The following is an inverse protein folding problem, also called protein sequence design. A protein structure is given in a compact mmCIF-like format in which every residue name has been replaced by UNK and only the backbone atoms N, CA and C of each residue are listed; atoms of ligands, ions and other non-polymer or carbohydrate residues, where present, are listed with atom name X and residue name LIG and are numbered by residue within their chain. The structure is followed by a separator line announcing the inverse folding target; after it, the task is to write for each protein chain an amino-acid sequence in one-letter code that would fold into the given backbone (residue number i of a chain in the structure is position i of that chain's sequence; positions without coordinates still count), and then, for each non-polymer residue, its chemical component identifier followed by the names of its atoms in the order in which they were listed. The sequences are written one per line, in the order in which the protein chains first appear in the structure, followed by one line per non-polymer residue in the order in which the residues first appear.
data_IF_743614570047
#
_entry.id   IF_743614570047
#
_cell.length_a   1.000
_cell.length_b   1.000
_cell.length_c   1.000
_cell.angle_alpha   90.00
_cell.angle_beta   90.00
_cell.angle_gamma   90.00
#
_symmetry.space_group_name_H-M   'P 1'
#
loop_
_entity.id
_entity.type
_entity.pdbx_description
1 polymer ?
#
# COMPACT_ATOMS: atom_id res chain seq x y z
N UNK A 1 22.49 -10.47 -10.15
CA UNK A 1 22.71 -11.52 -9.77
C UNK A 1 22.39 -12.35 -11.12
N UNK A 2 21.29 -13.73 -11.78
CA UNK A 2 20.84 -13.25 -12.93
C UNK A 2 20.86 -13.06 -14.24
N UNK A 3 20.66 -11.64 -14.08
CA UNK A 3 20.31 -10.97 -15.03
C UNK A 3 22.16 -10.32 -15.51
N UNK A 4 22.81 -10.23 -14.22
CA UNK A 4 24.18 -9.83 -14.46
C UNK A 4 24.98 -10.93 -14.75
N UNK A 5 24.79 -12.36 -14.74
CA UNK A 5 25.30 -13.40 -15.68
C UNK A 5 24.40 -13.59 -16.80
N UNK A 6 24.31 -13.04 -17.39
CA UNK A 6 23.99 -12.99 -18.95
C UNK A 6 22.75 -14.22 -18.98
N UNK A 7 22.13 -15.11 -17.60
CA UNK A 7 21.06 -15.94 -17.33
C UNK A 7 19.66 -15.47 -18.08
N UNK A 8 19.44 -13.63 -17.53
CA UNK A 8 18.17 -13.29 -18.21
C UNK A 8 18.47 -11.65 -18.86
N UNK A 9 17.80 -11.68 -19.90
CA UNK A 9 17.67 -10.61 -20.50
C UNK A 9 16.98 -9.66 -20.33
N UNK A 10 15.96 -10.01 -19.36
CA UNK A 10 15.25 -8.97 -18.30
C UNK A 10 15.02 -9.38 -17.36
N UNK A 11 14.84 -8.57 -16.31
CA UNK A 11 14.30 -8.79 -14.84
C UNK A 11 13.87 -7.55 -14.38
N UNK A 12 12.79 -7.53 -12.98
CA UNK A 12 12.51 -7.24 -11.80
C UNK A 12 14.05 -6.75 -11.01
N UNK A 13 13.80 -5.88 -10.44
CA UNK A 13 15.13 -5.48 -9.04
C UNK A 13 14.44 -5.46 -8.02
N UNK A 14 15.29 -5.89 -6.92
CA UNK A 14 14.87 -4.85 -5.58
C UNK A 14 14.95 -3.87 -5.41
N UNK A 15 13.90 -3.03 -4.68
CA UNK A 15 14.36 -1.51 -4.32
C UNK A 15 15.20 -1.13 -3.89
N UNK A 16 16.48 -1.70 -2.71
CA UNK A 16 17.55 -1.14 -2.16
C UNK A 16 18.75 -1.07 -3.59
N UNK A 17 18.55 -2.28 -4.62
CA UNK A 17 20.11 -1.73 -5.62
C UNK A 17 19.38 -0.91 -6.28
N UNK A 18 18.32 -0.35 -6.41
CA UNK A 18 17.44 0.91 -7.74
C UNK A 18 18.92 2.05 -7.66
N UNK A 19 19.25 2.67 -6.45
CA UNK A 19 20.74 3.36 -6.34
C UNK A 19 21.99 3.13 -7.45
N UNK A 20 22.06 1.55 -6.59
CA UNK A 20 23.48 1.04 -7.85
C UNK A 20 22.80 0.82 -8.56
N UNK A 21 21.94 0.86 -9.41
CA UNK A 21 21.51 0.07 -10.79
C UNK A 21 21.40 1.63 -11.44
N UNK A 22 21.00 2.53 -10.72
CA UNK A 22 20.74 4.04 -11.11
C UNK A 22 22.26 4.63 -11.60
N UNK A 23 23.26 4.44 -10.94
CA UNK A 23 24.91 4.69 -10.87
C UNK A 23 25.73 3.60 -11.86
N UNK A 24 25.39 2.64 -11.67
CA UNK A 24 26.29 1.91 -12.60
C UNK A 24 25.79 1.43 -14.01
N UNK A 25 24.88 1.18 -13.65
CA UNK A 25 23.82 0.22 -14.99
C UNK A 25 22.47 0.90 -15.74
N UNK A 26 22.91 2.00 -15.35
CA UNK A 26 21.72 3.09 -15.97
C UNK A 26 21.62 2.57 -17.48
N UNK A 27 22.19 2.49 -18.08
CA UNK A 27 21.91 2.45 -19.53
C UNK A 27 21.22 0.77 -19.73
N UNK A 28 20.83 0.17 -18.92
CA UNK A 28 20.10 -1.34 -18.98
C UNK A 28 18.97 -1.02 -18.40
N UNK A 29 18.38 0.24 -17.08
CA UNK A 29 17.00 0.71 -16.91
C UNK A 29 16.22 1.38 -17.62
N UNK A 30 15.14 0.69 -17.43
CA UNK A 30 14.08 1.07 -18.37
C UNK A 30 12.93 1.23 -18.02
N UNK A 31 12.41 2.04 -17.74
CA UNK A 31 10.86 2.97 -17.12
C UNK A 31 9.78 2.93 -18.14
N UNK A 32 8.71 2.18 -18.38
CA UNK A 32 8.04 2.00 -19.14
C UNK A 32 6.37 2.30 -18.27
N UNK A 33 5.59 2.66 -18.75
CA UNK A 33 4.17 3.07 -17.97
C UNK A 33 3.16 2.01 -18.00
N UNK A 34 3.35 1.78 -16.88
CA UNK A 34 2.62 0.26 -16.66
C UNK A 34 0.68 1.44 -16.16
N UNK A 35 -0.07 1.23 -17.07
CA UNK A 35 -1.67 1.44 -16.56
C UNK A 35 -1.89 0.46 -15.44
N UNK A 36 -2.03 0.92 -14.24
CA UNK A 36 -2.56 0.56 -13.11
C UNK A 36 -3.03 1.10 -11.64
N UNK A 37 -3.34 0.94 -10.90
CA UNK A 37 -3.01 1.43 -9.53
C UNK A 37 -2.50 0.34 -8.65
N UNK A 38 -1.63 0.85 -7.86
CA UNK A 38 -1.61 -0.05 -6.81
C UNK A 38 -2.55 0.08 -5.59
N UNK A 39 -3.15 -0.55 -4.88
CA UNK A 39 -3.62 -0.45 -3.95
C UNK A 39 -4.14 -1.18 -2.71
N UNK A 40 -4.44 -1.28 -1.38
CA UNK A 40 -4.26 -2.42 -0.44
C UNK A 40 -6.60 -2.13 -0.32
N UNK A 41 -6.86 -4.14 -0.74
CA UNK A 41 -8.10 -3.95 -0.60
C UNK A 41 -8.72 -4.02 0.67
N UNK A 42 -9.41 -3.29 0.97
CA UNK A 42 -10.39 -3.64 2.41
C UNK A 42 -11.17 -4.24 2.34
N UNK A 43 -11.82 -5.67 3.01
CA UNK A 43 -12.66 -6.07 3.39
C UNK A 43 -13.94 -5.43 4.33
N UNK A 44 -14.66 -4.78 3.59
CA UNK A 44 -15.84 -4.10 4.08
C UNK A 44 -16.93 -4.85 4.61
N UNK A 45 -16.68 -5.95 5.00
CA UNK A 45 -17.72 -6.67 5.60
C UNK A 45 -17.07 -7.70 6.38
N UNK A 46 -15.86 -7.44 7.30
CA UNK A 46 -15.41 -7.80 7.73
C UNK A 46 -14.65 -6.78 9.54
N UNK A 47 -14.95 -7.10 10.59
CA UNK A 47 -14.36 -6.38 11.85
C UNK A 47 -14.36 -5.17 11.91
N UNK A 48 -13.53 -4.19 12.11
CA UNK A 48 -13.37 -2.66 11.65
C UNK A 48 -13.59 -2.41 11.12
N UNK A 49 -12.71 -2.80 9.34
CA UNK A 49 -13.29 -2.75 8.05
C UNK A 49 -14.27 -2.58 7.32
N UNK A 50 -15.75 -2.89 8.33
CA UNK A 50 -17.00 -2.16 7.69
C UNK A 50 -17.50 -0.97 8.79
N UNK A 51 -16.81 -0.50 9.23
CA UNK A 51 -17.15 0.75 9.85
C UNK A 51 -16.08 1.79 8.81
N UNK A 52 -16.88 2.69 7.90
CA UNK A 52 -16.52 3.58 7.39
C UNK A 52 -15.57 4.92 7.64
N UNK A 53 -15.78 5.39 9.01
CA UNK A 53 -14.60 6.35 9.51
C UNK A 53 -13.37 5.51 9.78
N UNK A 54 -13.65 4.18 10.17
CA UNK A 54 -11.91 3.30 10.39
C UNK A 54 -11.62 3.34 9.03
N UNK A 55 -12.21 2.77 7.93
CA UNK A 55 -11.32 2.81 6.24
C UNK A 55 -10.76 4.36 6.19
N UNK A 56 -11.51 5.28 6.12
CA UNK A 56 -10.97 6.72 6.39
C UNK A 56 -9.58 7.05 6.85
N UNK A 57 -9.64 6.55 8.28
CA UNK A 57 -7.88 6.77 9.36
C UNK A 57 -7.44 6.40 8.29
N UNK A 58 -7.38 4.21 8.23
CA UNK A 58 -6.49 3.96 7.45
C UNK A 58 -5.88 4.31 5.85
N UNK A 59 -6.98 5.34 5.15
CA UNK A 59 -6.20 5.73 4.00
C UNK A 59 -5.68 7.38 4.14
N UNK A 60 -6.05 7.91 5.14
CA UNK A 60 -5.53 9.18 5.19
C UNK A 60 -4.27 9.24 6.20
N UNK A 61 -4.43 8.22 6.89
CA UNK A 61 -2.92 7.72 7.72
C UNK A 61 -1.56 7.79 6.87
N UNK A 62 -1.92 6.77 5.65
CA UNK A 62 -0.41 6.59 4.75
C UNK A 62 0.09 8.29 3.99
N UNK A 63 1.53 8.02 4.30
CA UNK A 63 2.15 9.20 3.64
C UNK A 63 2.53 8.16 2.62
N UNK A 64 2.11 8.07 1.47
CA UNK A 64 2.20 7.77 -0.17
C UNK A 64 3.72 8.06 -0.36
N UNK A 65 4.15 9.36 -0.19
CA UNK A 65 5.05 10.34 -0.69
C UNK A 65 6.51 9.14 -0.02
N UNK A 66 6.52 9.50 1.11
CA UNK A 66 7.44 8.94 1.88
C UNK A 66 8.34 7.59 1.66
N UNK A 67 6.29 6.80 1.59
CA UNK A 67 7.05 5.13 0.81
C UNK A 67 7.91 5.14 -0.43
N UNK A 68 7.51 6.00 -1.86
CA UNK A 68 7.71 6.43 -2.96
C UNK A 68 9.00 6.78 -2.91
N UNK A 69 9.92 7.62 -1.59
CA UNK A 69 10.80 8.33 -1.71
C UNK A 69 12.21 7.19 -1.26
N UNK A 70 11.18 7.17 0.13
CA UNK A 70 12.41 6.55 1.51
C UNK A 70 12.60 5.49 1.13
N UNK A 71 11.55 4.73 1.00
CA UNK A 71 11.45 3.05 0.91
C UNK A 71 11.53 2.48 -0.70
N UNK A 72 11.11 2.60 -1.41
CA UNK A 72 11.31 2.47 -2.85
C UNK A 72 12.05 2.69 -3.70
N UNK A 73 12.69 4.21 -2.99
CA UNK A 73 13.93 4.55 -4.39
C UNK A 73 13.01 5.15 -4.99
N UNK A 74 11.99 5.25 -5.80
CA UNK A 74 11.32 5.51 -6.80
C UNK A 74 10.38 6.94 -6.67
N UNK A 75 11.23 8.22 -6.74
CA UNK A 75 10.48 9.23 -6.91
C UNK A 75 9.59 9.66 -7.57
N UNK A 76 9.64 8.70 -9.22
CA UNK A 76 9.03 9.40 -10.03
C UNK A 76 7.61 8.25 -10.35
N UNK A 77 7.55 8.00 -9.21
CA UNK A 77 6.17 7.33 -9.84
C UNK A 77 5.13 8.53 -8.58
N UNK A 78 4.11 8.09 -9.53
CA UNK A 78 2.83 8.97 -9.38
C UNK A 78 2.06 8.43 -8.08
N UNK A 79 2.02 9.70 -7.13
CA UNK A 79 1.07 8.91 -5.99
C UNK A 79 -0.05 8.47 -6.63
N UNK A 80 -1.21 7.63 -6.27
CA UNK A 80 -2.42 7.31 -6.40
C UNK A 80 -3.23 8.17 -5.81
N UNK A 81 -3.68 8.80 -6.27
CA UNK A 81 -5.24 9.50 -5.58
C UNK A 81 -6.80 9.34 -5.97
N UNK A 82 -6.37 8.17 -6.66
CA UNK A 82 -7.68 7.69 -7.28
C UNK A 82 -7.56 6.40 -7.61
N UNK A 83 -8.83 5.47 -8.25
CA UNK A 83 -8.73 4.43 -8.34
C UNK A 83 -8.12 4.30 -9.56
N UNK A 84 -8.63 4.86 -10.90
CA UNK A 84 -8.43 5.49 -11.94
C UNK A 84 -6.79 6.20 -12.60
N UNK A 85 -5.88 5.98 -13.20
CA UNK A 85 -4.37 6.28 -13.35
C UNK A 85 -4.63 7.40 -14.20
N UNK A 86 -3.80 8.71 -13.85
CA UNK A 86 -3.29 9.29 -14.85
C UNK A 86 -3.37 9.00 -16.35
N UNK A 87 -3.91 9.63 -17.57
CA UNK A 87 -4.14 9.29 -18.96
C UNK A 87 -5.24 7.92 -19.57
N UNK A 88 -5.45 7.48 -18.20
CA UNK A 88 -6.78 6.44 -18.28
C UNK A 88 -8.34 7.69 -18.58
N UNK A 89 -9.25 7.09 -19.82
CA UNK A 89 -10.42 7.52 -19.71
C UNK A 89 -11.07 7.58 -18.15
N UNK A 90 -11.59 8.93 -17.95
CA UNK A 90 -12.81 8.44 -16.71
C UNK A 90 -11.77 9.19 -14.94
N UNK A 91 -10.67 9.55 -15.46
CA UNK A 91 -9.56 10.02 -14.26
C UNK A 91 -9.93 11.29 -13.88
N UNK A 92 -10.09 11.82 -12.79
CA UNK A 92 -10.47 12.34 -11.86
C UNK A 92 -9.93 13.32 -11.19
N UNK A 93 -8.85 13.42 -11.56
CA UNK A 93 -7.42 14.30 -10.66
C UNK A 93 -7.42 14.10 -9.22
N UNK A 94 -6.27 14.66 -8.47
CA UNK A 94 -6.23 14.61 -7.09
C UNK A 94 -6.44 15.62 -6.76
N UNK A 95 -6.83 14.98 -5.34
CA UNK A 95 -7.79 15.74 -4.34
C UNK A 95 -9.26 15.79 -4.70
N UNK A 96 -9.88 15.40 -5.46
CA UNK A 96 -11.52 15.63 -6.02
C UNK A 96 -11.74 13.96 -5.45
N UNK A 97 -10.76 13.29 -5.37
CA UNK A 97 -11.38 11.85 -5.07
C UNK A 97 -10.33 11.03 -4.22
N UNK A 98 -10.23 10.17 -3.25
CA UNK A 98 -8.88 9.43 -2.52
C UNK A 98 -9.28 10.32 -1.09
N UNK A 99 -8.52 9.59 -0.72
CA UNK A 99 -7.72 10.25 0.94
C UNK A 99 -6.59 10.67 0.64
N UNK A 100 -5.77 12.28 0.87
CA UNK A 100 -4.87 12.44 0.88
C UNK A 100 -3.88 12.18 2.42
N UNK A 101 -2.69 12.02 2.35
CA UNK A 101 -2.24 11.73 3.71
C UNK A 101 -2.64 12.99 4.70
N UNK A 102 -3.05 12.87 5.71
CA UNK A 102 -3.65 13.94 6.70
C UNK A 102 -3.42 12.83 8.07
N UNK A 103 -3.09 13.40 9.00
CA UNK A 103 -2.92 12.75 10.55
C UNK A 103 -3.87 13.07 11.12
N UNK A 104 -3.97 14.55 11.35
CA UNK A 104 -5.32 15.06 12.43
C UNK A 104 -6.70 14.87 11.55
N UNK A 105 -6.66 14.50 9.95
CA UNK A 105 -7.77 13.89 9.62
C UNK A 105 -8.21 12.40 10.25
N UNK A 106 -6.61 11.62 9.94
CA UNK A 106 -6.98 10.31 10.06
C UNK A 106 -7.25 9.87 11.69
N UNK A 107 -6.59 10.36 12.82
CA UNK A 107 -6.87 10.87 14.13
C UNK A 107 -8.24 11.14 14.75
N UNK A 108 -9.35 12.07 13.83
CA UNK A 108 -10.57 12.21 13.79
C UNK A 108 -11.08 10.98 13.52
N UNK A 109 -10.71 10.44 12.44
CA UNK A 109 -11.67 9.61 12.10
C UNK A 109 -11.44 7.74 12.93
N UNK A 110 -10.73 8.09 13.23
CA UNK A 110 -10.13 6.76 14.06
C UNK A 110 -11.08 6.73 15.35
N UNK A 111 -11.10 8.36 16.09
CA UNK A 111 -11.65 8.67 17.34
C UNK A 111 -13.39 8.28 16.75
N UNK A 112 -13.82 8.36 15.39
CA UNK A 112 -15.13 8.62 15.45
C UNK A 112 -15.22 6.83 15.49
N UNK A 113 -14.87 6.34 14.58
CA UNK A 113 -14.84 5.07 14.79
C UNK A 113 -14.53 4.25 16.11
N UNK A 114 -14.12 4.30 16.57
CA UNK A 114 -13.71 3.91 18.48
C UNK A 114 -15.17 3.93 18.53
N UNK A 115 -15.61 5.08 18.94
CA UNK A 115 -16.95 5.46 19.77
C UNK A 115 -18.06 4.78 18.86
N UNK A 116 -17.92 4.52 17.63
CA UNK A 116 -19.19 3.58 16.78
C UNK A 116 -18.59 2.36 16.68
N UNK A 117 -17.72 1.48 17.47
CA UNK A 117 -17.35 0.37 17.70
C UNK A 117 -17.26 -0.15 19.54
N UNK A 118 -17.67 1.04 20.13
CA UNK A 118 -17.10 0.31 21.59
C UNK A 118 -15.88 0.31 21.68
N UNK A 119 -14.96 0.73 21.62
CA UNK A 119 -13.43 0.35 22.02
C UNK A 119 -12.74 1.86 22.31
N UNK A 120 -12.25 2.17 23.35
CA UNK A 120 -11.72 2.36 24.24
C UNK A 120 -10.21 2.86 24.09
N UNK A 121 -9.10 1.90 23.27
CA UNK A 121 -7.66 2.18 23.36
C UNK A 121 -7.66 1.24 21.68
N UNK A 122 -6.98 2.58 21.02
CA UNK A 122 -6.63 1.73 19.59
C UNK A 122 -5.75 0.28 19.38
N UNK A 123 -4.85 0.13 20.18
CA UNK A 123 -4.13 -0.97 21.00
C UNK A 123 -5.08 -2.35 20.45
N UNK A 124 -6.67 -2.05 20.70
CA UNK A 124 -7.68 -3.34 20.94
C UNK A 124 -7.81 -4.17 19.77
N UNK A 125 -7.51 -2.85 18.62
CA UNK A 125 -8.26 -3.10 16.95
C UNK A 125 -7.03 -3.09 16.44
N UNK A 126 -6.56 -5.29 15.84
CA UNK A 126 -5.95 -5.71 15.09
C UNK A 126 -6.68 -6.31 13.86
N UNK A 127 -5.91 -5.68 12.72
CA UNK A 127 -6.15 -5.67 11.53
C UNK A 127 -5.05 -6.87 10.88
N UNK A 128 -5.62 -8.01 9.78
CA UNK A 128 -4.84 -8.68 8.80
C UNK A 128 -3.98 -8.19 7.85
N UNK A 129 -3.10 -7.88 7.48
CA UNK A 129 -2.70 -7.25 6.37
C UNK A 129 -2.01 -8.59 5.29
N UNK A 130 -2.67 -9.05 4.41
CA UNK A 130 -2.49 -10.45 3.63
C UNK A 130 -1.78 -9.61 2.45
N UNK A 131 -0.55 -10.23 1.89
CA UNK A 131 0.14 -10.15 0.95
C UNK A 131 0.71 -11.07 -0.06
N UNK A 132 1.49 -11.07 -0.92
CA UNK A 132 1.85 -12.44 -1.74
C UNK A 132 3.31 -11.45 -1.98
N UNK A 133 4.15 -12.57 -1.65
CA UNK A 133 5.77 -12.05 -2.66
C UNK A 133 6.03 -11.16 -3.52
N UNK A 134 6.87 -10.00 -3.42
CA UNK A 134 7.09 -8.77 -4.03
C UNK A 134 6.34 -7.49 -3.88
N UNK A 135 6.14 -7.35 -2.25
CA UNK A 135 5.36 -6.21 -2.01
C UNK A 135 5.61 -5.86 0.10
N UNK A 136 6.55 -6.96 0.15
CA UNK A 136 6.96 -6.68 1.36
C UNK A 136 7.68 -5.18 1.76
N UNK A 137 8.47 -4.57 1.05
CA UNK A 137 8.77 -2.97 1.55
C UNK A 137 7.30 -2.21 1.85
N UNK A 138 6.40 -2.64 1.04
CA UNK A 138 5.43 -1.27 0.66
C UNK A 138 4.60 -1.85 1.69
N UNK A 139 4.65 -3.47 2.32
CA UNK A 139 3.21 -3.56 3.49
C UNK A 139 3.50 -3.55 4.87
N UNK A 140 5.33 -3.95 4.74
CA UNK A 140 5.89 -3.60 6.17
C UNK A 140 5.93 -1.72 6.33
N UNK A 141 6.16 -1.31 5.31
CA UNK A 141 6.33 0.89 5.76
C UNK A 141 4.56 1.09 5.65
N UNK A 142 3.60 0.21 5.46
CA UNK A 142 2.05 0.59 5.44
C UNK A 142 1.70 0.41 7.22
N UNK A 143 2.03 -1.27 7.18
CA UNK A 143 2.04 -1.91 8.90
C UNK A 143 2.96 -0.45 9.84
N UNK A 144 4.25 -0.37 9.44
CA UNK A 144 4.56 1.08 10.32
C UNK A 144 3.72 1.93 10.43
N UNK A 145 3.24 2.69 9.31
CA UNK A 145 2.52 3.95 9.41
C UNK A 145 1.26 3.76 9.99
N UNK A 146 0.42 2.49 10.22
CA UNK A 146 -0.52 2.28 10.42
C UNK A 146 -0.38 2.18 12.13
N UNK A 147 0.81 1.69 12.67
CA UNK A 147 1.32 0.98 14.14
C UNK A 147 1.09 2.48 14.55
N UNK A 148 2.17 3.13 13.86
CA UNK A 148 2.76 4.20 14.44
C UNK A 148 1.67 6.06 14.50
N UNK A 149 1.33 5.91 13.23
CA UNK A 149 0.22 6.97 13.02
C UNK A 149 -1.62 6.94 13.95
N UNK A 150 -1.66 5.73 14.04
CA UNK A 150 -2.91 4.91 14.35
C UNK A 150 -2.99 4.42 15.94
N UNK A 151 -2.23 3.64 16.32
CA UNK A 151 -1.64 2.94 17.22
C UNK A 151 -2.42 1.45 17.38
N UNK A 152 -2.99 1.35 16.12
CA UNK A 152 -3.53 -0.39 15.87
C UNK A 152 -2.58 -0.96 16.10
N UNK A 153 -2.65 -2.32 16.12
CA UNK A 153 -1.86 -3.60 15.64
C UNK A 153 -2.13 -4.16 14.17
N UNK A 154 -1.00 -4.13 13.21
CA UNK A 154 -1.06 -4.93 12.40
C UNK A 154 -0.87 -6.24 12.47
N UNK A 155 -1.66 -7.22 11.95
CA UNK A 155 -0.74 -8.58 11.96
C UNK A 155 -0.46 -8.90 9.86
N UNK A 156 0.55 -8.79 10.01
CA UNK A 156 1.14 -9.49 8.66
C UNK A 156 1.26 -10.48 8.09
N UNK A 157 0.66 -10.78 7.07
CA UNK A 157 0.07 -11.99 6.48
C UNK A 157 1.10 -12.40 5.20
N UNK A 158 2.14 -13.26 4.96
CA UNK A 158 2.92 -13.16 3.78
C UNK A 158 1.71 -14.99 2.84
N UNK A 159 1.59 -15.09 1.75
CA UNK A 159 1.40 -16.76 1.27
C UNK A 159 1.86 -16.06 0.14
N UNK A 160 1.90 -17.64 -0.37
CA UNK A 160 1.86 -18.22 -1.78
C UNK A 160 0.97 -17.25 -2.62
N UNK A 161 1.62 -17.23 -4.23
CA UNK A 161 0.43 -16.76 -4.71
C UNK A 161 -0.80 -17.36 -4.96
N UNK A 162 -1.00 -19.38 -5.23
CA UNK A 162 -1.74 -19.58 -5.20
C UNK A 162 -2.17 -19.19 -4.20
N UNK A 163 -2.41 -19.67 -2.95
CA UNK A 163 -3.19 -19.49 -1.73
C UNK A 163 -4.04 -17.97 -1.44
N UNK A 164 -3.23 -17.32 -1.85
CA UNK A 164 -3.70 -15.45 -1.68
C UNK A 164 -4.49 -15.41 -2.87
N UNK A 165 -4.69 -16.06 -4.09
CA UNK A 165 -5.80 -16.08 -4.77
C UNK A 165 -7.09 -16.78 -3.92
N UNK A 166 -6.80 -17.98 -3.89
CA UNK A 166 -7.78 -18.71 -3.13
C UNK A 166 -8.44 -18.36 -2.09
N UNK A 167 -7.67 -17.12 -1.28
CA UNK A 167 -8.43 -16.75 0.06
C UNK A 167 -9.34 -15.28 -0.82
N UNK A 168 -9.02 -14.78 -1.47
CA UNK A 168 -9.33 -13.32 -2.12
C UNK A 168 -11.23 -14.06 -2.65
N UNK A 169 -10.81 -15.35 -3.17
CA UNK A 169 -11.61 -15.90 -3.88
C UNK A 169 -12.54 -16.32 -2.78
N UNK A 170 -12.44 -16.83 -1.31
CA UNK A 170 -13.57 -17.58 -0.94
C UNK A 170 -14.06 -16.35 0.24
N UNK A 171 -13.33 -15.15 -0.09
CA UNK A 171 -14.21 -13.95 0.75
C UNK A 171 -14.94 -13.11 -0.03
N UNK A 172 -15.44 -13.57 -1.10
CA UNK A 172 -16.57 -13.24 -2.23
C UNK A 172 -18.06 -13.63 -2.31
N UNK A 173 -17.73 -14.73 -1.54
CA UNK A 173 -19.19 -15.70 -0.95
C UNK A 173 -19.27 -15.24 0.63
#
# INVERSE_FOLDING_TARGET
AAYERGELDVSGYPSEELPRILEEMREHFVRMPRPGTYYIGLNTALGATQNLNFRKALASSINKRAILDAVLNMPWRVEACGVIPPEIPGYQGCGKVGYQFDLDAAQQYLQAAMEELGVEDPGEITIQLWFNRGNEDVIEAVEEQWETNLGINVNVVNMEWGAYLEVLDSCND
#
